data_IF_965757454155
#
_entry.id   IF_965757454155
#
_cell.length_a   1.000
_cell.length_b   1.000
_cell.length_c   1.000
_cell.angle_alpha   90.00
_cell.angle_beta   90.00
_cell.angle_gamma   90.00
#
_symmetry.space_group_name_H-M   'P 1'
#
loop_
_entity.id
_entity.type
_entity.pdbx_description
1 polymer ?
#
# COMPACT_ATOMS: atom_id res chain seq x y z
N UNK A 1 15.49 -6.92 14.76
CA UNK A 1 13.80 -7.24 14.73
C UNK A 1 13.07 -5.76 13.62
N UNK A 2 12.55 -6.27 12.93
CA UNK A 2 11.74 -5.85 11.54
C UNK A 2 9.98 -5.20 12.11
N UNK A 3 9.51 -4.21 12.23
CA UNK A 3 8.54 -3.54 12.37
C UNK A 3 7.66 -3.69 11.44
N UNK A 4 6.96 -4.18 11.29
CA UNK A 4 5.74 -3.98 9.42
C UNK A 4 4.60 -2.77 10.58
N UNK A 5 4.41 -1.61 9.29
CA UNK A 5 3.23 -0.89 9.83
C UNK A 5 2.29 -0.84 8.36
N UNK A 6 1.21 -0.41 8.49
CA UNK A 6 -0.10 0.08 7.28
C UNK A 6 0.60 1.06 6.78
N UNK A 7 1.20 1.14 5.29
CA UNK A 7 1.07 1.95 4.46
C UNK A 7 0.27 3.40 4.85
N UNK A 8 -0.94 3.31 5.03
CA UNK A 8 -1.43 4.57 5.55
C UNK A 8 -0.76 5.62 6.75
N UNK A 9 -0.39 4.60 7.66
CA UNK A 9 1.17 5.39 8.98
C UNK A 9 2.56 5.44 8.56
N UNK A 10 2.54 5.40 7.34
CA UNK A 10 4.17 5.81 6.22
C UNK A 10 3.77 7.41 6.47
N UNK A 11 5.29 8.08 5.77
CA UNK A 11 5.25 9.55 5.86
C UNK A 11 5.32 9.86 4.03
N UNK A 12 4.33 10.51 3.73
CA UNK A 12 4.45 11.30 2.41
C UNK A 12 5.41 11.16 1.68
N UNK A 13 5.31 11.15 0.46
CA UNK A 13 7.00 11.30 -0.28
C UNK A 13 8.05 10.40 -0.39
N UNK A 14 8.20 9.76 0.96
CA UNK A 14 9.01 8.49 0.99
C UNK A 14 8.67 7.11 0.58
N UNK A 15 9.44 6.22 -0.11
CA UNK A 15 9.32 5.18 -0.83
C UNK A 15 9.80 3.88 0.29
N UNK A 16 8.63 2.95 -0.09
CA UNK A 16 8.35 1.87 1.16
C UNK A 16 8.63 0.33 0.43
N UNK A 17 8.72 -0.75 0.67
CA UNK A 17 8.71 -1.94 0.14
C UNK A 17 7.71 -2.64 0.99
N UNK A 18 6.92 -3.03 0.00
CA UNK A 18 5.73 -4.09 0.44
C UNK A 18 6.16 -5.32 1.36
N UNK A 19 5.56 -5.45 2.36
CA UNK A 19 6.50 -6.32 2.77
C UNK A 19 5.25 -7.81 3.47
N UNK A 20 4.09 -7.47 3.35
CA UNK A 20 2.99 -8.17 3.35
C UNK A 20 1.75 -7.64 2.98
N UNK A 21 0.68 -8.09 2.43
CA UNK A 21 -0.75 -7.93 1.73
C UNK A 21 -1.38 -8.83 3.10
N UNK A 22 -2.27 -7.90 3.56
CA UNK A 22 -3.22 -8.83 4.81
C UNK A 22 -4.85 -8.94 4.04
N UNK A 23 -5.61 -9.40 4.90
CA UNK A 23 -6.76 -9.92 4.52
C UNK A 23 -7.11 -11.06 3.70
N UNK A 24 -8.17 -11.24 3.53
CA UNK A 24 -8.56 -12.71 2.94
C UNK A 24 -7.70 -12.64 1.01
N UNK A 25 -8.24 -13.68 0.43
CA UNK A 25 -7.60 -14.03 -1.00
C UNK A 25 -8.28 -13.14 -2.03
N UNK A 26 -9.42 -12.54 -1.45
CA UNK A 26 -10.00 -11.70 -2.93
C UNK A 26 -9.44 -9.88 -2.50
N UNK A 27 -9.07 -9.75 -1.49
CA UNK A 27 -8.49 -8.60 -1.17
C UNK A 27 -7.04 -8.67 -1.89
N UNK A 28 -6.72 -9.86 -1.59
CA UNK A 28 -4.68 -10.11 -2.18
C UNK A 28 -4.80 -9.67 -3.06
N UNK A 29 -5.71 -10.80 -4.10
CA UNK A 29 -5.86 -10.63 -5.47
C UNK A 29 -6.23 -9.50 -5.84
N UNK A 30 -6.82 -8.40 -5.33
CA UNK A 30 -7.72 -6.99 -5.80
C UNK A 30 -6.20 -6.68 -5.65
N UNK A 31 -5.52 -6.44 -4.87
CA UNK A 31 -4.51 -5.45 -4.42
C UNK A 31 -3.34 -5.82 -5.58
N UNK A 32 -3.39 -7.30 -5.83
CA UNK A 32 -2.01 -8.06 -6.37
C UNK A 32 -2.32 -7.34 -8.00
N UNK A 33 -3.72 -7.23 -8.62
CA UNK A 33 -4.16 -6.40 -9.59
C UNK A 33 -3.85 -5.20 -10.20
N UNK A 34 -3.83 -4.45 -8.97
CA UNK A 34 -3.27 -3.13 -9.16
C UNK A 34 -1.46 -3.06 -8.97
N UNK A 35 -0.90 -4.12 -8.74
CA UNK A 35 0.50 -3.99 -8.20
C UNK A 35 1.03 -3.89 -7.16
N UNK A 36 0.19 -4.11 -5.87
CA UNK A 36 0.56 -4.49 -5.06
C UNK A 36 0.73 -6.09 -4.39
N UNK A 37 2.39 -6.26 -4.27
CA UNK A 37 2.41 -7.40 -4.25
C UNK A 37 3.89 -7.28 -3.12
N UNK A 38 3.99 -8.03 -2.58
CA UNK A 38 5.12 -8.11 -1.19
C UNK A 38 6.51 -8.27 -2.21
N UNK A 39 7.74 -7.05 -2.16
CA UNK A 39 8.83 -7.00 -2.08
C UNK A 39 8.34 -6.14 -3.13
N UNK A 40 7.73 -5.60 -3.44
CA UNK A 40 7.24 -4.32 -4.56
C UNK A 40 7.40 -3.06 -4.16
N UNK A 41 8.01 -2.51 -4.79
CA UNK A 41 8.77 -0.80 -4.11
C UNK A 41 7.27 0.20 -4.49
N UNK A 42 6.59 0.97 -3.28
CA UNK A 42 6.06 2.25 -3.74
C UNK A 42 6.37 3.19 -2.83
N UNK A 43 5.75 4.47 -3.53
CA UNK A 43 6.17 5.50 -2.64
C UNK A 43 4.37 6.08 -2.33
N UNK A 44 4.76 6.51 -0.90
CA UNK A 44 2.95 7.16 -0.59
C UNK A 44 3.19 8.59 -1.14
N UNK A 45 1.85 8.57 -1.65
CA UNK A 45 1.78 10.28 -2.36
C UNK A 45 1.14 11.17 -1.15
N UNK A 46 0.17 10.71 -0.78
CA UNK A 46 -0.66 11.36 0.03
C UNK A 46 -1.98 10.68 0.98
N UNK A 47 -2.01 10.86 2.37
CA UNK A 47 -2.69 10.03 2.76
C UNK A 47 -4.35 11.36 2.58
N UNK A 48 -5.43 11.25 2.59
CA UNK A 48 -6.51 11.88 2.83
C UNK A 48 -7.74 11.04 3.03
N UNK A 49 -8.85 12.16 3.82
CA UNK A 49 -9.77 11.30 4.91
C UNK A 49 -10.30 10.45 3.64
N UNK A 50 -10.46 8.89 3.99
CA UNK A 50 -10.96 7.83 3.19
C UNK A 50 -10.48 6.94 2.25
N UNK A 51 -9.14 8.28 1.82
CA UNK A 51 -8.18 7.41 0.67
C UNK A 51 -6.91 7.82 0.49
N UNK A 52 -6.12 7.14 -0.24
CA UNK A 52 -4.75 6.77 -0.31
C UNK A 52 -4.48 6.97 -1.23
N UNK A 53 -3.10 8.33 -2.16
CA UNK A 53 -3.02 7.59 -3.56
C UNK A 53 -1.00 7.17 -3.33
N UNK A 54 -1.10 6.20 -3.94
CA UNK A 54 0.64 5.20 -3.83
C UNK A 54 0.91 5.20 -5.02
N UNK A 55 1.98 5.87 -5.56
CA UNK A 55 2.52 5.64 -6.58
C UNK A 55 3.16 4.25 -6.81
N UNK A 56 2.63 3.47 -7.79
CA UNK A 56 3.29 2.05 -7.60
C UNK A 56 3.80 1.56 -9.01
N UNK A 57 4.90 1.47 -9.74
CA UNK A 57 5.48 0.78 -11.29
C UNK A 57 5.66 2.27 -11.65
N UNK A 58 5.27 3.54 -11.53
CA UNK A 58 5.14 4.88 -12.53
C UNK A 58 4.10 5.39 -12.47
N UNK A 59 2.84 4.78 -12.07
CA UNK A 59 1.61 4.64 -12.11
C UNK A 59 1.22 5.32 -10.42
N UNK A 60 0.49 6.67 -10.43
CA UNK A 60 -0.37 6.68 -9.39
C UNK A 60 -1.60 6.23 -9.37
N UNK A 61 -2.09 5.54 -7.80
CA UNK A 61 -3.08 4.84 -8.19
C UNK A 61 -3.90 5.14 -6.60
N UNK A 62 -5.62 5.45 -6.87
CA UNK A 62 -5.97 5.91 -5.33
C UNK A 62 -6.61 4.64 -4.80
N UNK A 63 -6.46 4.14 -3.69
CA UNK A 63 -7.07 3.30 -2.77
C UNK A 63 -8.06 3.97 -1.66
N UNK A 64 -8.99 3.10 -0.85
CA UNK A 64 -9.55 3.65 0.01
C UNK A 64 -8.71 2.92 0.65
N UNK A 65 -9.16 3.70 2.78
CA UNK A 65 -7.99 3.86 3.64
C UNK A 65 -8.55 2.33 4.06
N UNK A 66 -9.55 1.79 3.25
CA UNK A 66 -9.30 -0.04 4.01
C UNK A 66 -8.69 -0.86 3.75
N UNK A 67 -8.41 -0.35 2.10
CA UNK A 67 -7.10 -1.28 1.40
C UNK A 67 -6.14 -0.84 2.01
N UNK A 68 -5.93 -0.11 2.16
CA UNK A 68 -4.45 0.68 2.36
C UNK A 68 -3.87 0.35 3.71
N UNK A 69 -4.53 -0.12 4.82
CA UNK A 69 -4.70 -0.71 5.47
C UNK A 69 -4.33 -1.91 5.71
N UNK A 70 -4.36 -2.83 4.74
CA UNK A 70 -4.01 -3.93 4.51
C UNK A 70 -2.89 -4.03 3.75
N UNK A 71 -1.73 -3.27 3.19
CA UNK A 71 -0.93 -3.34 3.06
C UNK A 71 0.23 -2.49 3.90
N UNK A 72 1.31 -3.63 4.20
CA UNK A 72 2.06 -3.70 5.51
C UNK A 72 3.54 -3.32 4.73
N UNK A 73 4.05 -2.20 5.11
CA UNK A 73 5.39 -2.04 4.70
C UNK A 73 6.34 -2.16 6.16
#
# INVERSE_FOLDING_TARGET
MVLMMPIIMGNSGNEYEIRKIGGNDKIKKHLANLGFVPGEKVTLVSVNAGSVIVNVKNVRVGISDVLARRIMI
#
